data_IF_683826571128
#
_entry.id   IF_683826571128
#
_cell.length_a   1.000
_cell.length_b   1.000
_cell.length_c   1.000
_cell.angle_alpha   90.00
_cell.angle_beta   90.00
_cell.angle_gamma   90.00
#
_symmetry.space_group_name_H-M   'P 1'
#
loop_
_entity.id
_entity.type
_entity.pdbx_description
1 polymer ?
#
# COMPACT_ATOMS: atom_id res chain seq x y z
N UNK A 1 -8.34 24.02 47.76
CA UNK A 1 -8.07 22.85 47.41
C UNK A 1 -8.60 22.60 46.14
N UNK A 2 -8.07 22.46 44.94
CA UNK A 2 -7.85 22.99 43.66
C UNK A 2 -7.96 20.82 42.62
N UNK A 3 -9.87 20.78 42.45
CA UNK A 3 -9.37 19.59 41.78
C UNK A 3 -9.31 19.41 40.15
N UNK A 4 -8.39 18.79 40.29
CA UNK A 4 -7.61 18.51 39.25
C UNK A 4 -8.29 17.37 38.12
N UNK A 5 -9.09 17.89 37.24
CA UNK A 5 -9.59 16.99 36.50
C UNK A 5 -8.66 15.85 35.62
N UNK A 6 -8.13 15.01 36.04
CA UNK A 6 -8.01 14.01 35.13
C UNK A 6 -8.43 13.64 34.09
N UNK A 7 -8.61 14.05 32.85
CA UNK A 7 -8.48 13.91 31.79
C UNK A 7 -7.82 12.54 30.98
N UNK A 8 -8.18 11.14 31.84
CA UNK A 8 -7.21 9.92 31.13
C UNK A 8 -8.44 9.53 29.77
N UNK A 9 -7.45 10.03 28.93
CA UNK A 9 -7.91 9.80 27.13
C UNK A 9 -7.05 8.52 26.96
N UNK A 10 -7.95 7.12 27.33
CA UNK A 10 -7.54 5.95 26.86
C UNK A 10 -7.38 5.77 25.56
N UNK A 11 -6.54 6.12 24.59
CA UNK A 11 -6.68 6.03 23.19
C UNK A 11 -6.44 4.35 22.94
N UNK A 12 -7.22 3.40 22.93
CA UNK A 12 -6.90 2.01 22.54
C UNK A 12 -7.05 2.29 20.53
N UNK A 13 -5.63 1.88 19.88
CA UNK A 13 -5.47 1.47 18.65
C UNK A 13 -6.02 -0.43 19.18
N UNK A 14 -7.35 -0.25 18.89
CA UNK A 14 -7.84 -1.78 18.11
C UNK A 14 -7.40 -2.27 16.82
N UNK A 15 -6.41 -3.29 16.66
CA UNK A 15 -5.99 -3.97 15.52
C UNK A 15 -7.58 -4.74 14.83
N UNK A 16 -8.35 -4.15 13.75
CA UNK A 16 -8.79 -4.76 13.09
C UNK A 16 -8.06 -5.11 12.14
N UNK A 17 -6.82 -6.50 12.26
CA UNK A 17 -6.08 -7.43 11.44
C UNK A 17 -7.44 -8.41 11.13
N UNK A 18 -8.26 -8.71 9.66
CA UNK A 18 -8.85 -9.43 9.73
C UNK A 18 -7.65 -10.56 9.09
N UNK A 19 -6.77 -10.34 9.57
CA UNK A 19 -5.25 -11.44 9.13
C UNK A 19 -4.77 -11.51 10.35
N UNK A 20 -4.76 -11.52 11.12
CA UNK A 20 -4.23 -11.22 12.19
C UNK A 20 -4.02 -12.99 13.10
N UNK A 21 -3.37 -13.87 11.67
CA UNK A 21 -2.87 -15.12 12.06
C UNK A 21 -1.66 -15.24 11.52
N UNK A 22 -0.73 -14.77 12.29
CA UNK A 22 0.95 -14.45 12.43
C UNK A 22 1.90 -13.84 11.85
N UNK A 23 1.48 -12.66 11.91
CA UNK A 23 2.24 -11.65 10.98
C UNK A 23 4.05 -11.64 12.14
N UNK A 24 4.01 -12.54 12.81
CA UNK A 24 5.73 -12.55 13.48
C UNK A 24 6.32 -13.08 12.40
N UNK A 25 5.88 -13.88 11.63
CA UNK A 25 7.24 -14.11 10.59
C UNK A 25 6.72 -14.11 9.44
N UNK A 26 6.57 -13.21 9.27
CA UNK A 26 6.15 -12.16 7.74
C UNK A 26 7.25 -11.22 8.00
N UNK A 27 7.69 -10.42 8.98
CA UNK A 27 8.37 -9.25 8.76
C UNK A 27 10.18 -9.32 9.52
N UNK A 28 10.54 -10.80 9.91
CA UNK A 28 11.92 -11.13 9.62
C UNK A 28 12.30 -11.19 8.67
N UNK A 29 13.13 -10.43 8.18
CA UNK A 29 14.31 -10.25 7.10
C UNK A 29 15.17 -11.34 7.00
N UNK A 30 14.64 -12.62 7.33
CA UNK A 30 15.22 -13.80 7.04
C UNK A 30 15.48 -14.42 5.32
N UNK A 31 16.51 -14.61 5.30
CA UNK A 31 16.95 -15.09 4.18
C UNK A 31 15.36 -15.73 4.07
N UNK A 32 15.36 -15.73 2.71
CA UNK A 32 13.98 -16.83 1.67
C UNK A 32 14.67 -17.97 2.25
N UNK A 33 14.28 -18.86 3.12
CA UNK A 33 15.02 -20.65 2.79
C UNK A 33 13.95 -20.44 1.48
N UNK A 34 14.68 -21.39 0.40
CA UNK A 34 14.45 -21.97 -0.51
C UNK A 34 13.31 -23.19 0.22
N UNK A 35 12.16 -23.03 0.25
CA UNK A 35 11.66 -24.52 0.80
C UNK A 35 11.85 -25.35 -0.41
N UNK A 36 12.34 -26.71 -0.34
CA UNK A 36 13.26 -27.28 -1.37
C UNK A 36 12.02 -28.23 -1.72
N UNK A 37 10.67 -28.41 -1.72
CA UNK A 37 9.61 -28.70 -1.45
C UNK A 37 8.56 -28.49 -2.51
N UNK A 38 8.35 -27.49 -3.40
CA UNK A 38 8.51 -27.47 -4.81
C UNK A 38 8.18 -28.77 -5.85
N UNK A 39 7.73 -30.27 -5.29
CA UNK A 39 7.59 -31.18 -6.07
C UNK A 39 6.74 -30.83 -7.16
N UNK A 40 6.24 -29.90 -7.94
CA UNK A 40 5.25 -29.82 -8.61
C UNK A 40 3.67 -30.53 -8.41
N UNK A 41 3.18 -30.80 -7.30
CA UNK A 41 2.27 -30.94 -6.63
C UNK A 41 1.01 -30.14 -6.85
N UNK A 42 0.40 -29.85 -7.88
CA UNK A 42 -0.82 -29.29 -8.33
C UNK A 42 -1.66 -28.50 -7.05
N UNK A 43 -1.39 -29.43 -5.63
CA UNK A 43 -2.52 -28.69 -4.67
C UNK A 43 -1.73 -28.09 -3.83
N UNK A 44 -0.15 -27.98 -3.90
CA UNK A 44 0.78 -27.25 -3.02
C UNK A 44 0.76 -26.02 -3.24
N UNK A 45 -0.29 -25.03 -3.57
CA UNK A 45 -0.73 -23.73 -3.71
C UNK A 45 0.47 -22.95 -2.29
N UNK A 46 1.45 -22.61 -2.87
CA UNK A 46 2.23 -21.42 -1.88
C UNK A 46 1.03 -20.48 -1.52
N UNK A 47 0.52 -20.49 -0.12
CA UNK A 47 -0.25 -19.13 0.20
C UNK A 47 0.41 -18.23 0.56
N UNK A 48 0.10 -17.48 -0.32
CA UNK A 48 0.52 -15.94 -0.06
C UNK A 48 -0.15 -14.96 1.07
N UNK A 49 0.11 -15.23 1.74
CA UNK A 49 -0.85 -13.91 3.29
C UNK A 49 -1.42 -12.84 2.40
N UNK A 50 -1.28 -12.22 1.54
CA UNK A 50 -1.82 -10.99 0.75
C UNK A 50 -2.70 -11.39 -0.30
N UNK A 51 -2.59 -12.46 -0.65
CA UNK A 51 -3.09 -13.11 -2.07
C UNK A 51 -4.34 -13.79 -1.48
N UNK A 52 -5.43 -13.35 -1.14
CA UNK A 52 -6.63 -14.07 -0.99
C UNK A 52 -7.67 -13.56 -1.57
N UNK A 53 -8.30 -14.91 -2.21
CA UNK A 53 -9.83 -14.19 -2.92
C UNK A 53 -10.58 -13.15 -2.66
N UNK A 54 -10.76 -12.26 -3.51
CA UNK A 54 -11.56 -10.82 -3.36
C UNK A 54 -12.72 -11.13 -2.49
N UNK A 55 -12.55 -10.34 -1.93
CA UNK A 55 -13.76 -10.58 -1.10
C UNK A 55 -14.61 -9.03 -0.59
N UNK A 56 -15.75 -8.48 -0.87
CA UNK A 56 -15.74 -7.41 -0.40
C UNK A 56 -16.03 -7.04 0.95
N UNK A 57 -16.70 -7.87 1.36
CA UNK A 57 -17.43 -8.37 2.73
C UNK A 57 -16.24 -8.90 3.82
N UNK A 58 -15.95 -8.98 5.39
CA UNK A 58 -15.82 -9.44 6.10
C UNK A 58 -16.90 -9.54 6.95
N UNK A 59 -17.51 -10.81 7.21
CA UNK A 59 -18.32 -10.77 8.05
C UNK A 59 -18.34 -11.58 9.35
N UNK A 60 -18.92 -11.51 10.43
CA UNK A 60 -18.68 -12.89 11.37
C UNK A 60 -17.20 -12.86 11.97
N UNK A 61 -16.23 -11.97 11.59
CA UNK A 61 -14.82 -11.26 12.65
C UNK A 61 -14.90 -11.01 13.84
N UNK A 62 -14.39 -11.50 14.97
CA UNK A 62 -14.51 -10.63 16.43
C UNK A 62 -13.11 -10.81 17.18
N UNK A 63 -13.06 -9.48 17.42
CA UNK A 63 -11.89 -9.43 18.46
C UNK A 63 -12.37 -8.96 19.54
N UNK A 64 -11.86 -9.59 21.14
CA UNK A 64 -12.23 -8.85 22.63
C UNK A 64 -10.25 -8.77 22.98
N UNK A 65 -11.05 -7.82 23.58
CA UNK A 65 -9.54 -6.89 23.86
C UNK A 65 -10.18 -6.93 25.76
N UNK A 66 -9.51 -7.22 26.79
CA UNK A 66 -9.68 -7.16 28.17
C UNK A 66 -8.56 -6.93 28.86
N UNK A 67 -8.84 -5.69 29.56
CA UNK A 67 -7.78 -4.18 30.56
C UNK A 67 -8.85 -4.61 31.54
N UNK A 68 -7.74 -4.99 32.45
CA UNK A 68 -8.02 -4.94 33.84
C UNK A 68 -7.58 -3.71 34.54
N UNK A 69 -8.39 -3.18 35.60
CA UNK A 69 -8.57 -2.18 35.98
C UNK A 69 -8.28 -2.05 37.75
N UNK A 70 -7.41 -0.74 38.07
CA UNK A 70 -7.47 -1.44 39.39
C UNK A 70 -8.97 -0.66 40.32
N UNK A 71 -9.95 -0.48 39.46
CA UNK A 71 -10.73 0.28 40.35
C UNK A 71 -12.64 0.20 39.27
N UNK A 72 -13.59 -0.09 39.55
CA UNK A 72 -14.55 -0.14 39.04
C UNK A 72 -14.95 1.25 38.38
N UNK A 73 -15.27 1.27 36.75
CA UNK A 73 -15.46 2.19 36.30
C UNK A 73 -16.68 2.57 35.96
N UNK A 74 -16.89 3.47 35.33
CA UNK A 74 -18.96 4.16 35.16
C UNK A 74 -18.58 3.55 33.19
N UNK A 75 -19.35 2.57 33.20
CA UNK A 75 -19.24 2.35 31.53
C UNK A 75 -19.42 3.38 30.22
N UNK A 76 -20.44 4.09 31.44
CA UNK A 76 -21.44 5.15 30.53
C UNK A 76 -20.07 6.27 30.10
N UNK A 77 -19.07 6.44 31.09
CA UNK A 77 -17.72 7.61 30.97
C UNK A 77 -16.78 6.79 29.73
N UNK A 78 -16.38 5.20 29.74
CA UNK A 78 -16.07 4.98 28.89
C UNK A 78 -16.05 5.11 27.15
N UNK A 79 -15.10 5.94 26.59
CA UNK A 79 -15.19 6.21 25.15
C UNK A 79 -14.30 5.31 24.30
N UNK A 80 -14.77 4.56 23.42
CA UNK A 80 -14.17 3.86 22.76
C UNK A 80 -14.43 3.97 20.93
N UNK A 81 -13.05 4.24 20.23
CA UNK A 81 -13.00 4.45 18.69
C UNK A 81 -12.20 3.97 17.92
N UNK A 82 -12.27 3.72 16.70
CA UNK A 82 -11.23 3.51 16.01
C UNK A 82 -10.87 4.63 15.51
N UNK A 83 -9.24 5.16 15.63
CA UNK A 83 -8.89 6.04 15.19
C UNK A 83 -9.15 6.39 13.84
N UNK A 84 -9.11 7.71 12.76
CA UNK A 84 -9.22 7.96 11.80
C UNK A 84 -8.12 7.64 10.65
N UNK A 85 -6.80 7.17 11.33
CA UNK A 85 -5.53 6.68 10.91
C UNK A 85 -5.32 5.82 11.39
N UNK A 86 -4.71 4.45 10.92
CA UNK A 86 -4.68 2.89 11.51
C UNK A 86 -2.86 3.35 12.71
N UNK A 87 -2.92 2.64 13.59
CA UNK A 87 -2.01 3.01 14.53
C UNK A 87 -1.89 4.33 15.17
N UNK A 88 -3.10 4.99 14.94
CA UNK A 88 -3.59 6.71 15.34
C UNK A 88 -2.05 7.41 15.03
N UNK A 89 -1.63 7.34 13.47
CA UNK A 89 -0.82 8.26 13.32
C UNK A 89 -1.77 9.62 12.98
N UNK A 90 -0.97 10.84 12.52
CA UNK A 90 -1.64 11.64 13.00
C UNK A 90 -1.80 12.77 11.46
N UNK A 91 -1.07 12.47 10.47
CA UNK A 91 -1.16 12.64 8.98
C UNK A 91 -0.89 11.89 7.92
N UNK A 92 -1.72 11.65 6.77
CA UNK A 92 -1.60 10.38 5.05
C UNK A 92 -0.67 10.74 4.77
N UNK A 93 -0.35 9.78 3.65
CA UNK A 93 0.51 10.15 2.38
C UNK A 93 -0.21 8.77 1.50
N UNK A 94 -0.65 9.16 0.32
CA UNK A 94 -1.20 7.58 -0.67
C UNK A 94 -0.30 8.51 -2.02
N UNK A 95 0.38 7.29 -2.14
CA UNK A 95 1.25 7.49 -3.36
C UNK A 95 0.95 6.48 -4.54
N UNK A 96 0.38 6.75 -5.62
CA UNK A 96 -0.13 5.61 -6.95
C UNK A 96 0.86 6.42 -8.06
N UNK A 97 1.73 4.91 -8.28
CA UNK A 97 2.54 4.93 -9.48
C UNK A 97 1.83 4.21 -10.62
N UNK A 98 2.10 5.30 -11.59
CA UNK A 98 1.25 5.05 -13.02
C UNK A 98 1.77 4.22 -14.12
N UNK A 99 1.28 3.90 -15.02
CA UNK A 99 1.82 3.08 -16.35
C UNK A 99 2.64 2.11 -15.94
N UNK A 100 2.39 1.01 -14.86
CA UNK A 100 2.49 -0.28 -14.54
C UNK A 100 4.23 0.09 -15.12
N UNK A 101 4.90 1.05 -14.53
CA UNK A 101 6.70 1.15 -14.45
C UNK A 101 7.27 -0.06 -13.63
N UNK A 102 8.47 -0.20 -14.08
CA UNK A 102 9.33 -1.21 -13.43
C UNK A 102 9.93 -0.24 -12.43
N UNK A 103 9.81 1.22 -12.64
CA UNK A 103 10.75 1.73 -11.86
C UNK A 103 9.97 1.31 -10.23
N UNK A 104 8.42 1.15 -10.62
CA UNK A 104 7.82 1.01 -9.41
C UNK A 104 8.33 -0.34 -8.48
N UNK A 105 9.29 -1.40 -8.80
CA UNK A 105 9.69 -2.10 -8.12
C UNK A 105 11.12 -2.02 -7.81
N UNK A 106 11.99 -1.69 -9.22
CA UNK A 106 13.84 -1.24 -8.90
C UNK A 106 14.01 0.08 -7.94
N UNK A 107 13.36 0.64 -8.09
CA UNK A 107 13.47 2.16 -7.28
C UNK A 107 12.56 2.76 -6.13
N UNK A 108 11.28 2.32 -5.93
CA UNK A 108 10.03 2.64 -5.56
C UNK A 108 10.19 1.60 -4.15
N UNK A 109 9.84 0.38 -4.33
CA UNK A 109 9.77 -0.97 -3.67
C UNK A 109 10.93 -0.95 -3.04
N UNK A 110 12.09 -0.88 -3.92
CA UNK A 110 13.45 -1.17 -3.93
C UNK A 110 14.34 -0.53 -2.27
N UNK A 111 14.17 1.11 -2.74
CA UNK A 111 14.57 1.91 -1.97
C UNK A 111 13.37 1.75 -0.40
N UNK A 112 12.04 1.74 -0.32
CA UNK A 112 11.61 1.36 1.01
C UNK A 112 12.01 -0.02 1.54
N UNK A 113 12.26 -1.18 0.58
CA UNK A 113 12.74 -2.21 1.88
C UNK A 113 14.18 -2.81 1.62
N UNK A 114 15.07 -1.75 1.64
CA UNK A 114 16.38 -1.79 1.85
C UNK A 114 16.88 -2.75 0.61
N UNK A 115 16.67 -2.63 -0.29
CA UNK A 115 17.24 -3.74 -1.77
C UNK A 115 17.79 -2.91 -2.33
N UNK A 116 18.67 -3.29 -3.49
CA UNK A 116 20.05 -2.57 -4.43
C UNK A 116 18.61 -1.47 -5.35
N UNK A 117 18.53 -0.27 -5.33
CA UNK A 117 18.19 0.56 -6.01
C UNK A 117 18.68 0.97 -7.30
N UNK A 118 18.38 0.51 -8.25
CA UNK A 118 18.49 0.66 -9.86
C UNK A 118 18.38 2.18 -10.45
N UNK A 119 19.31 2.91 -10.67
CA UNK A 119 19.31 4.14 -10.93
C UNK A 119 19.80 4.29 -12.67
N UNK A 120 19.35 4.67 -13.21
CA UNK A 120 19.99 4.49 -15.14
C UNK A 120 20.84 6.29 -15.29
N UNK A 121 21.03 6.88 -14.25
CA UNK A 121 21.57 8.27 -15.20
C UNK A 121 22.94 8.70 -15.64
N UNK A 122 23.22 6.99 -15.45
CA UNK A 122 24.69 6.48 -16.24
C UNK A 122 25.19 5.97 -17.52
N UNK A 123 24.30 5.61 -18.02
CA UNK A 123 23.86 4.87 -19.00
C UNK A 123 22.29 5.15 -20.41
N UNK A 124 22.80 5.74 -20.94
CA UNK A 124 21.66 6.28 -21.84
C UNK A 124 19.94 6.18 -21.72
N UNK A 125 19.66 7.19 -21.23
CA UNK A 125 18.19 7.72 -20.39
C UNK A 125 17.14 6.76 -21.26
N UNK A 126 16.99 5.42 -21.73
CA UNK A 126 15.92 4.98 -22.13
C UNK A 126 15.99 3.70 -21.72
N UNK A 127 16.94 3.30 -20.74
CA UNK A 127 17.08 1.53 -20.41
C UNK A 127 16.82 1.32 -19.01
N UNK A 128 15.76 0.94 -18.73
CA UNK A 128 15.13 0.44 -17.68
C UNK A 128 15.90 -0.86 -16.96
N UNK A 129 16.29 -0.97 -16.01
CA UNK A 129 16.97 -1.56 -15.20
C UNK A 129 15.97 -2.88 -14.53
N UNK A 130 15.71 -4.14 -15.08
CA UNK A 130 15.15 -5.18 -14.79
C UNK A 130 15.62 -5.94 -13.89
N UNK A 131 15.29 -6.40 -12.47
CA UNK A 131 15.98 -7.25 -11.92
C UNK A 131 14.48 -8.04 -10.82
N UNK A 132 15.20 -9.63 -10.41
CA UNK A 132 14.23 -9.68 -9.40
C UNK A 132 15.27 -10.10 -8.58
N UNK A 133 15.08 -9.19 -7.10
CA UNK A 133 15.66 -9.10 -5.90
C UNK A 133 15.97 -11.00 -5.53
N UNK A 134 15.59 -11.92 -5.68
CA UNK A 134 16.21 -13.53 -5.38
C UNK A 134 17.00 -14.21 -6.44
N UNK A 135 17.52 -13.34 -7.19
CA UNK A 135 18.45 -13.81 -8.69
C UNK A 135 18.91 -12.70 -8.88
N UNK A 136 19.36 -12.26 -7.81
CA UNK A 136 20.80 -11.03 -7.70
C UNK A 136 21.87 -11.24 -7.38
N UNK A 137 23.28 -11.90 -8.50
CA UNK A 137 24.48 -11.93 -7.50
C UNK A 137 25.68 -10.54 -7.84
N UNK A 138 26.88 -10.76 -7.16
CA UNK A 138 27.44 -9.94 -6.88
C UNK A 138 27.88 -9.52 -8.68
N UNK A 139 27.82 -8.17 -9.10
CA UNK A 139 28.26 -7.86 -9.79
C UNK A 139 26.72 -7.81 -11.02
N UNK A 140 25.76 -8.07 -10.74
CA UNK A 140 24.72 -8.00 -11.72
C UNK A 140 24.36 -6.55 -11.87
N UNK A 141 24.45 -5.67 -11.35
CA UNK A 141 24.06 -4.49 -11.25
C UNK A 141 24.75 -3.33 -11.40
N UNK A 142 24.61 -2.21 -11.65
CA UNK A 142 25.96 -1.22 -12.37
C UNK A 142 26.87 -0.95 -10.93
N UNK A 143 27.82 -0.56 -10.92
CA UNK A 143 28.20 0.10 -10.05
C UNK A 143 28.24 1.26 -9.22
N UNK A 144 27.11 2.11 -9.81
CA UNK A 144 26.53 2.86 -9.20
C UNK A 144 24.97 2.96 -8.57
N UNK A 145 24.40 1.30 -8.25
CA UNK A 145 23.80 0.64 -7.66
C UNK A 145 24.12 0.84 -6.42
N UNK A 146 23.14 1.49 -5.28
CA UNK A 146 23.08 1.71 -3.83
C UNK A 146 22.06 1.28 -3.14
N UNK A 147 21.81 0.85 -1.92
CA UNK A 147 21.12 0.46 -1.04
C UNK A 147 20.96 1.52 0.04
N UNK A 148 19.77 1.59 0.51
CA UNK A 148 19.63 2.10 2.00
C UNK A 148 20.04 1.57 3.28
N UNK A 149 20.11 0.16 2.91
CA UNK A 149 20.97 -0.77 4.24
C UNK A 149 19.45 -0.67 5.26
N UNK A 150 18.53 -0.26 4.91
CA UNK A 150 17.43 -0.39 5.99
C UNK A 150 16.27 -0.14 5.65
N UNK A 151 15.04 -0.24 5.72
CA UNK A 151 13.82 -0.82 5.45
C UNK A 151 13.19 0.60 5.92
N UNK A 152 12.13 1.47 5.10
CA UNK A 152 11.53 2.46 5.63
C UNK A 152 10.19 2.37 6.01
N UNK A 153 9.53 2.73 6.98
CA UNK A 153 8.28 2.80 7.45
C UNK A 153 7.91 3.43 8.88
N UNK A 154 7.21 3.09 9.06
CA UNK A 154 6.58 3.76 10.50
C UNK A 154 6.34 2.06 11.44
N UNK A 155 6.43 2.67 12.67
CA UNK A 155 5.65 1.73 13.75
C UNK A 155 4.03 1.43 13.76
N UNK A 156 3.64 0.18 14.28
CA UNK A 156 2.43 0.16 14.66
C UNK A 156 2.04 0.15 16.56
N UNK A 157 2.84 0.87 16.65
CA UNK A 157 2.90 1.80 18.50
C UNK A 157 2.63 0.50 19.23
N UNK A 158 3.07 -0.89 18.55
CA UNK A 158 3.85 -1.74 19.72
C UNK A 158 5.35 -2.11 19.63
N UNK A 159 5.80 -1.16 18.58
CA UNK A 159 7.39 -1.17 18.11
C UNK A 159 7.68 -2.29 17.18
N UNK A 160 6.53 -2.75 16.37
CA UNK A 160 7.01 -3.36 15.37
C UNK A 160 6.82 -2.43 13.98
N UNK A 161 7.73 -2.67 13.01
CA UNK A 161 7.82 -2.34 11.98
C UNK A 161 6.95 -2.16 11.42
N UNK A 162 6.23 -0.92 10.57
CA UNK A 162 5.03 -1.01 9.45
C UNK A 162 5.49 -0.83 8.06
N UNK A 163 6.35 -1.13 7.37
CA UNK A 163 6.78 -0.42 5.83
C UNK A 163 5.69 0.12 5.27
N UNK A 164 6.48 1.46 4.65
CA UNK A 164 5.65 2.13 3.98
C UNK A 164 5.22 1.17 2.42
N UNK A 165 3.91 1.46 2.13
CA UNK A 165 3.30 0.86 1.01
C UNK A 165 3.06 1.85 0.19
N UNK A 166 2.67 1.42 -0.95
CA UNK A 166 2.56 2.45 -2.15
C UNK A 166 1.24 1.52 -3.02
N UNK A 167 0.74 1.94 -4.27
CA UNK A 167 -0.15 1.44 -5.16
C UNK A 167 0.63 1.37 -6.58
N UNK A 168 0.84 0.54 -6.98
CA UNK A 168 1.16 0.40 -8.72
C UNK A 168 0.21 0.49 -9.58
N UNK A 169 0.35 0.75 -10.85
CA UNK A 169 -0.84 0.46 -11.64
C UNK A 169 -0.75 -0.90 -12.28
N UNK A 170 -1.39 -1.28 -12.97
CA UNK A 170 -1.15 -2.59 -13.92
C UNK A 170 -1.85 -2.30 -15.38
N UNK A 171 -0.93 -2.98 -16.54
CA UNK A 171 -1.34 -3.68 -17.93
C UNK A 171 -1.73 -5.12 -17.54
N UNK A 172 -2.71 -5.56 -17.59
CA UNK A 172 -2.80 -6.62 -17.33
C UNK A 172 -3.20 -7.45 -18.89
N UNK A 173 -3.58 -7.22 -19.76
CA UNK A 173 -3.25 -7.67 -21.21
C UNK A 173 -2.24 -7.30 -21.95
N UNK A 174 -1.16 -6.75 -21.43
CA UNK A 174 -0.13 -6.91 -21.79
C UNK A 174 1.02 -8.12 -21.75
N UNK A 175 1.10 -8.80 -22.76
CA UNK A 175 2.44 -9.83 -22.65
C UNK A 175 3.41 -9.97 -22.05
N UNK A 176 3.83 -8.44 -22.02
CA UNK A 176 4.88 -7.84 -21.39
C UNK A 176 4.99 -8.42 -19.87
N UNK A 177 3.91 -8.04 -18.78
CA UNK A 177 3.73 -8.56 -17.70
C UNK A 177 3.94 -10.26 -17.77
N UNK A 178 3.99 -10.92 -18.61
CA UNK A 178 4.21 -12.78 -18.43
C UNK A 178 5.71 -12.98 -18.80
N UNK A 179 6.61 -11.80 -19.30
CA UNK A 179 7.72 -12.07 -19.15
C UNK A 179 8.33 -12.76 -17.81
N UNK A 180 9.14 -14.16 -17.79
CA UNK A 180 10.15 -14.35 -16.83
C UNK A 180 10.91 -13.34 -16.89
N UNK A 181 11.41 -13.13 -15.13
CA UNK A 181 12.62 -12.45 -15.05
C UNK A 181 14.04 -13.28 -14.68
N UNK A 182 13.70 -13.94 -15.94
CA UNK A 182 15.49 -15.27 -16.22
C UNK A 182 16.03 -14.66 -16.41
N UNK A 183 17.19 -14.87 -15.43
CA UNK A 183 18.62 -13.76 -15.48
C UNK A 183 19.23 -14.66 -16.72
N UNK A 184 19.88 -13.63 -17.91
CA UNK A 184 19.78 -14.48 -19.44
C UNK A 184 21.56 -15.02 -18.84
N UNK A 185 22.03 -15.73 -18.74
CA UNK A 185 23.11 -16.78 -18.38
C UNK A 185 24.31 -15.82 -19.44
N UNK A 186 23.52 -15.66 -20.41
CA UNK A 186 24.61 -15.05 -21.69
C UNK A 186 25.08 -13.85 -21.29
N UNK A 187 24.85 -12.91 -20.16
CA UNK A 187 25.30 -11.80 -19.90
C UNK A 187 26.06 -11.46 -18.64
N UNK A 188 26.97 -12.21 -17.92
CA UNK A 188 28.17 -12.41 -16.84
C UNK A 188 28.03 -11.54 -17.22
N UNK A 189 29.03 -10.97 -17.30
CA UNK A 189 30.24 -9.41 -17.34
C UNK A 189 29.73 -8.47 -17.27
N UNK A 190 28.29 -8.25 -17.63
CA UNK A 190 27.74 -7.02 -17.51
C UNK A 190 26.25 -6.79 -17.01
N UNK A 191 25.96 -5.92 -16.19
CA UNK A 191 24.50 -5.98 -15.75
C UNK A 191 23.26 -5.92 -16.86
N UNK A 192 23.65 -5.52 -18.26
CA UNK A 192 22.81 -5.68 -19.25
C UNK A 192 21.38 -7.02 -19.39
N UNK A 193 22.49 -8.15 -18.05
CA UNK A 193 21.76 -9.33 -18.40
C UNK A 193 20.09 -8.97 -17.19
N UNK A 194 19.67 -8.33 -16.91
CA UNK A 194 18.54 -7.50 -16.53
C UNK A 194 17.85 -6.48 -17.43
N UNK A 195 18.16 -5.87 -18.15
CA UNK A 195 17.70 -5.30 -19.35
C UNK A 195 16.75 -6.25 -20.34
N UNK A 196 15.58 -5.30 -19.59
CA UNK A 196 14.51 -6.23 -20.58
C UNK A 196 13.27 -5.40 -20.91
N UNK A 197 12.55 -4.68 -19.78
CA UNK A 197 11.21 -4.18 -20.38
C UNK A 197 11.29 -2.90 -19.54
N UNK A 198 10.27 -2.03 -19.85
CA UNK A 198 9.75 -0.64 -19.14
C UNK A 198 8.66 -0.79 -18.29
N UNK A 199 7.87 -2.32 -18.48
CA UNK A 199 6.95 -2.97 -17.57
C UNK A 199 7.74 -3.56 -16.09
N UNK A 200 6.54 -3.42 -15.16
CA UNK A 200 6.44 -4.75 -14.32
C UNK A 200 6.19 -6.06 -14.95
N UNK A 201 6.47 -7.20 -14.48
CA UNK A 201 6.02 -7.96 -14.47
C UNK A 201 5.40 -8.75 -13.21
N UNK A 202 4.56 -9.83 -13.20
CA UNK A 202 3.82 -10.46 -12.34
C UNK A 202 4.66 -10.80 -11.26
N UNK A 203 5.98 -11.56 -11.70
CA UNK A 203 6.35 -11.91 -10.30
C UNK A 203 6.85 -10.55 -9.78
N UNK A 204 7.35 -9.48 -10.00
CA UNK A 204 7.67 -8.24 -9.18
C UNK A 204 6.24 -8.35 -8.39
N UNK A 205 5.69 -8.18 -9.70
CA UNK A 205 4.11 -7.73 -8.43
C UNK A 205 3.41 -8.58 -7.35
N UNK A 206 4.06 -9.66 -7.25
CA UNK A 206 3.79 -10.92 -6.27
C UNK A 206 4.27 -10.48 -5.41
N UNK A 207 5.76 -10.26 -5.28
CA UNK A 207 6.48 -9.51 -4.45
C UNK A 207 6.42 -8.84 -3.62
N UNK A 208 6.03 -7.41 -4.56
CA UNK A 208 5.46 -5.60 -4.37
C UNK A 208 4.05 -6.39 -2.84
N UNK A 209 3.30 -7.06 -3.62
CA UNK A 209 2.06 -7.54 -2.82
C UNK A 209 2.37 -8.43 -1.43
N UNK A 210 3.71 -8.92 -1.68
CA UNK A 210 3.79 -9.84 -0.22
C UNK A 210 4.34 -8.62 0.74
N UNK A 211 4.76 -7.42 0.39
CA UNK A 211 5.27 -7.18 1.15
C UNK A 211 4.64 -5.05 1.47
N UNK A 212 2.72 -5.87 1.19
CA UNK A 212 1.99 -4.87 1.78
C UNK A 212 1.20 -3.49 0.33
N UNK A 213 1.80 -3.97 -0.40
CA UNK A 213 1.24 -2.59 -1.96
C UNK A 213 0.28 -3.06 -2.13
N UNK A 214 -0.32 -2.08 -2.92
CA UNK A 214 -1.62 -2.21 -3.57
C UNK A 214 -1.60 -2.34 -4.38
N UNK A 215 -2.44 -2.64 -5.63
CA UNK A 215 -2.34 -2.81 -7.22
C UNK A 215 -3.86 -1.63 -7.58
N UNK A 216 -4.00 -1.26 -9.13
CA UNK A 216 -4.96 -0.19 -9.07
C UNK A 216 -4.86 -0.58 -10.75
N UNK A 217 -6.39 -0.76 -11.40
CA UNK A 217 -6.68 -0.86 -12.83
C UNK A 217 -5.97 1.21 -12.96
N UNK A 218 -5.72 0.86 -14.51
CA UNK A 218 -5.53 2.32 -14.75
C UNK A 218 -5.70 2.02 -16.66
N UNK A 219 -4.82 1.96 -17.53
CA UNK A 219 -5.18 1.75 -19.02
C UNK A 219 -5.33 0.22 -19.21
N UNK A 220 -6.87 -0.36 -19.45
CA UNK A 220 -7.03 -1.45 -20.07
C UNK A 220 -6.89 -2.45 -21.04
N UNK A 221 -6.07 -1.86 -22.37
CA UNK A 221 -6.26 -1.89 -23.54
C UNK A 221 -4.64 -1.61 -24.01
N UNK A 222 -3.82 -2.21 -24.85
CA UNK A 222 -2.72 -1.60 -25.52
C UNK A 222 -2.61 -0.27 -26.57
N UNK A 223 -4.45 -0.01 -26.58
CA UNK A 223 -5.04 0.73 -27.75
C UNK A 223 -6.35 1.43 -26.65
N UNK A 224 -6.31 3.05 -27.41
CA UNK A 224 -6.98 4.03 -26.67
C UNK A 224 -8.69 3.75 -26.67
N UNK A 225 -9.27 3.05 -25.48
CA UNK A 225 -10.21 2.52 -25.42
C UNK A 225 -11.08 4.06 -24.96
N UNK A 226 -12.10 4.25 -25.71
CA UNK A 226 -12.75 5.68 -25.13
C UNK A 226 -13.66 5.77 -24.92
N UNK A 227 -14.56 4.44 -24.89
CA UNK A 227 -16.17 4.76 -24.09
C UNK A 227 -16.16 3.56 -23.42
N UNK A 228 -17.50 3.96 -22.74
CA UNK A 228 -17.31 3.23 -21.24
C UNK A 228 -17.32 1.93 -21.78
N UNK A 229 -18.66 1.53 -22.31
CA UNK A 229 -18.85 -0.42 -22.36
C UNK A 229 -17.63 -0.60 -22.98
N UNK A 230 -17.25 -0.66 -23.60
CA UNK A 230 -15.37 -1.22 -23.97
C UNK A 230 -14.80 -1.13 -22.83
N UNK A 231 -14.29 0.11 -21.80
CA UNK A 231 -13.59 -0.01 -20.71
C UNK A 231 -14.21 -0.93 -19.97
N UNK A 232 -15.53 -0.96 -19.54
CA UNK A 232 -16.19 -2.09 -18.63
C UNK A 232 -15.67 -3.57 -19.23
N UNK A 233 -16.00 -3.45 -20.24
CA UNK A 233 -15.17 -4.90 -20.76
C UNK A 233 -13.81 -5.27 -21.16
N UNK A 234 -12.83 -4.71 -21.07
CA UNK A 234 -11.73 -4.61 -20.60
C UNK A 234 -11.42 -4.79 -19.03
N UNK A 235 -12.14 -3.95 -18.12
CA UNK A 235 -11.72 -4.28 -16.75
C UNK A 235 -12.68 -5.55 -16.23
N UNK A 236 -13.44 -6.01 -17.01
CA UNK A 236 -14.14 -7.47 -16.61
C UNK A 236 -12.28 -8.68 -17.10
N UNK A 237 -11.94 -8.55 -17.66
CA UNK A 237 -11.06 -9.17 -18.57
C UNK A 237 -9.67 -8.63 -17.64
N UNK A 238 -8.87 -7.80 -17.57
CA UNK A 238 -8.05 -7.31 -16.46
C UNK A 238 -8.10 -7.92 -15.11
N UNK A 239 -9.68 -8.24 -14.75
CA UNK A 239 -9.99 -8.69 -13.61
C UNK A 239 -9.53 -10.10 -13.39
N UNK A 240 -10.05 -10.52 -15.00
CA UNK A 240 -9.92 -12.04 -15.04
C UNK A 240 -8.69 -12.37 -15.01
N UNK A 241 -7.74 -11.63 -15.48
CA UNK A 241 -6.25 -11.91 -15.72
C UNK A 241 -5.41 -11.85 -14.41
N UNK A 242 -5.81 -11.06 -13.70
CA UNK A 242 -5.61 -10.37 -12.39
C UNK A 242 -5.50 -11.84 -11.25
N UNK A 243 -6.82 -11.94 -11.49
CA UNK A 243 -7.45 -13.02 -10.13
C UNK A 243 -6.11 -14.39 -10.99
N UNK A 244 -6.16 -14.77 -12.28
CA UNK A 244 -6.04 -15.84 -12.91
C UNK A 244 -4.15 -16.07 -11.91
N UNK A 245 -3.25 -14.92 -12.01
CA UNK A 245 -2.08 -14.32 -12.22
C UNK A 245 -1.88 -14.13 -10.35
N UNK A 246 -2.57 -13.71 -9.53
CA UNK A 246 -2.86 -13.46 -8.08
C UNK A 246 -3.17 -14.54 -7.54
N UNK A 247 -3.85 -16.05 -7.64
CA UNK A 247 -4.38 -16.77 -6.90
C UNK A 247 -5.37 -16.63 -6.28
N UNK A 248 -5.84 -15.74 -7.34
CA UNK A 248 -7.76 -15.25 -7.30
C UNK A 248 -7.59 -14.13 -6.37
N UNK A 249 -6.59 -12.95 -5.82
CA UNK A 249 -6.74 -11.73 -5.45
C UNK A 249 -7.33 -10.80 -6.58
N UNK A 250 -8.51 -10.40 -6.95
CA UNK A 250 -8.55 -9.05 -7.38
C UNK A 250 -8.07 -7.92 -7.17
N UNK A 251 -8.37 -7.12 -7.90
CA UNK A 251 -7.97 -5.22 -8.00
C UNK A 251 -9.50 -5.11 -7.59
N UNK A 252 -9.62 -3.34 -6.58
CA UNK A 252 -10.47 -2.86 -6.31
C UNK A 252 -10.26 -1.69 -6.11
N UNK A 253 -9.30 -0.99 -6.45
CA UNK A 253 -8.65 0.13 -7.05
C UNK A 253 -8.57 1.03 -8.17
N UNK A 254 -9.22 1.75 -9.00
CA UNK A 254 -8.84 2.61 -10.42
C UNK A 254 -8.19 3.82 -10.25
N UNK A 255 -6.56 3.71 -10.47
CA UNK A 255 -6.21 4.99 -11.23
C UNK A 255 -6.51 5.61 -12.65
N UNK A 256 -7.39 6.82 -12.42
CA UNK A 256 -7.66 7.39 -13.92
C UNK A 256 -6.54 7.43 -14.60
N UNK A 257 -6.47 6.92 -15.46
CA UNK A 257 -5.06 7.45 -16.88
C UNK A 257 -5.43 8.73 -17.46
N UNK A 258 -4.67 8.93 -17.90
CA UNK A 258 -4.54 10.52 -18.77
C UNK A 258 -5.61 11.55 -18.74
N UNK A 259 -6.14 11.52 -17.25
CA UNK A 259 -7.78 12.75 -17.24
C UNK A 259 -8.40 12.00 -17.68
N UNK A 260 -8.69 10.57 -18.31
CA UNK A 260 -9.81 10.30 -18.65
C UNK A 260 -11.24 10.01 -17.98
N UNK A 261 -11.92 11.08 -17.87
CA UNK A 261 -13.13 10.69 -17.28
C UNK A 261 -14.28 9.66 -17.09
N UNK A 262 -13.74 9.12 -18.83
CA UNK A 262 -14.95 7.79 -19.35
C UNK A 262 -14.37 6.43 -18.11
N UNK A 263 -12.86 6.62 -18.22
CA UNK A 263 -12.86 5.65 -16.90
C UNK A 263 -13.20 5.62 -15.36
N UNK A 264 -13.42 6.96 -14.79
CA UNK A 264 -14.27 7.20 -13.79
C UNK A 264 -15.66 6.85 -13.92
N UNK A 265 -16.40 6.99 -14.90
CA UNK A 265 -17.60 6.22 -15.03
C UNK A 265 -17.86 4.85 -15.18
N UNK A 266 -16.83 4.47 -16.24
CA UNK A 266 -16.62 2.69 -16.32
C UNK A 266 -16.61 2.31 -14.88
N UNK A 267 -15.86 2.81 -14.04
CA UNK A 267 -14.88 2.31 -13.05
C UNK A 267 -16.80 2.51 -11.92
N UNK A 268 -17.51 3.17 -11.84
CA UNK A 268 -18.45 3.50 -10.98
C UNK A 268 -19.36 2.36 -11.04
N UNK A 269 -19.20 2.67 -12.60
CA UNK A 269 -20.36 1.27 -12.84
C UNK A 269 -20.34 -0.22 -12.54
N UNK A 270 -18.81 -0.50 -12.58
CA UNK A 270 -17.88 -1.73 -12.32
C UNK A 270 -17.95 -1.74 -10.93
N UNK A 271 -18.68 -3.10 -10.19
CA UNK A 271 -18.93 -3.40 -9.23
C UNK A 271 -17.72 -3.71 -8.11
N UNK A 272 -16.68 -4.33 -8.77
CA UNK A 272 -15.44 -5.04 -7.99
C UNK A 272 -14.46 -3.61 -8.03
N UNK A 273 -14.63 -2.29 -8.38
CA UNK A 273 -13.87 -1.41 -7.97
C UNK A 273 -14.61 -0.70 -6.99
N UNK A 274 -13.77 -0.57 -6.09
CA UNK A 274 -13.69 -0.15 -4.31
C UNK A 274 -13.83 1.23 -4.67
N UNK A 275 -12.67 2.26 -4.78
CA UNK A 275 -12.03 3.44 -4.93
C UNK A 275 -11.42 3.54 -6.17
N UNK A 276 -11.39 5.39 -6.32
CA UNK A 276 -10.76 5.67 -7.26
C UNK A 276 -9.47 6.74 -6.72
N UNK A 277 -9.39 6.94 -7.97
CA UNK A 277 -8.38 8.14 -7.56
C UNK A 277 -8.24 8.84 -8.77
N UNK A 278 -8.15 10.38 -8.97
CA UNK A 278 -8.19 11.12 -10.46
C UNK A 278 -7.01 12.38 -10.02
N UNK A 279 -6.50 13.51 -11.17
CA UNK A 279 -5.78 14.46 -11.28
C UNK A 279 -7.00 15.55 -10.99
N UNK A 280 -8.09 15.39 -11.26
CA UNK A 280 -8.69 16.47 -11.53
C UNK A 280 -10.17 15.90 -11.18
N UNK A 281 -11.05 17.20 -10.77
CA UNK A 281 -12.28 16.99 -10.75
C UNK A 281 -13.11 15.66 -9.69
N UNK A 282 -11.95 15.45 -8.61
CA UNK A 282 -11.57 14.59 -7.75
C UNK A 282 -12.14 15.37 -5.90
N UNK A 283 -12.16 14.50 -5.59
CA UNK A 283 -12.04 15.35 -3.53
C UNK A 283 -11.14 15.54 -2.85
N UNK A 284 -10.90 16.61 -2.32
CA UNK A 284 -9.80 16.24 -1.45
C UNK A 284 -10.31 15.71 -0.55
N UNK A 285 -9.28 14.92 0.06
CA UNK A 285 -9.14 13.61 0.72
C UNK A 285 -8.54 14.56 2.55
N UNK A 286 -9.78 14.94 3.37
CA UNK A 286 -9.28 15.31 4.93
C UNK A 286 -9.41 13.99 5.98
N UNK A 287 -8.43 13.43 6.20
CA UNK A 287 -8.75 11.70 6.74
C UNK A 287 -9.62 12.30 8.02
N UNK A 288 -9.50 13.12 8.76
CA UNK A 288 -10.26 13.16 10.26
C UNK A 288 -11.78 14.04 9.82
N UNK A 289 -11.77 14.09 8.52
CA UNK A 289 -13.29 14.47 8.40
C UNK A 289 -14.14 13.52 7.41
N UNK A 290 -13.40 12.53 7.37
CA UNK A 290 -13.96 11.13 6.67
C UNK A 290 -15.12 11.04 7.99
N UNK A 291 -16.56 10.55 7.22
CA UNK A 291 -17.60 10.03 7.54
C UNK A 291 -18.60 9.02 7.08
N UNK A 292 -17.87 8.59 6.38
CA UNK A 292 -18.25 7.17 5.16
C UNK A 292 -16.97 6.48 4.76
N UNK A 293 -17.36 5.03 4.30
CA UNK A 293 -16.73 3.72 4.47
C UNK A 293 -15.71 4.44 2.55
N UNK A 294 -15.99 5.84 2.17
CA UNK A 294 -15.05 6.06 1.07
C UNK A 294 -15.91 5.33 -0.08
N UNK A 295 -16.40 4.20 -0.25
CA UNK A 295 -17.25 3.13 -1.77
C UNK A 295 -17.53 3.87 -2.23
N UNK A 296 -16.79 4.16 -3.76
CA UNK A 296 -16.95 4.81 -4.99
C UNK A 296 -16.49 6.25 -4.94
N UNK A 297 -15.68 6.53 -3.86
CA UNK A 297 -15.07 7.98 -3.84
C UNK A 297 -13.84 8.10 -4.81
N UNK A 298 -13.57 9.18 -5.61
CA UNK A 298 -12.82 9.62 -6.40
C UNK A 298 -11.52 10.57 -5.86
N UNK A 299 -10.75 9.98 -5.05
CA UNK A 299 -9.79 10.91 -4.16
C UNK A 299 -8.85 11.46 -5.79
N UNK A 300 -8.60 12.91 -5.34
CA UNK A 300 -8.01 13.80 -6.11
C UNK A 300 -6.28 13.41 -5.26
N UNK A 301 -5.62 13.22 -6.55
CA UNK A 301 -4.08 13.42 -6.48
C UNK A 301 -3.44 13.93 -7.45
N UNK A 302 -2.08 14.56 -7.06
CA UNK A 302 -1.19 15.56 -7.41
C UNK A 302 -0.03 14.72 -8.12
N UNK A 303 0.49 15.29 -9.49
CA UNK A 303 1.77 15.11 -10.31
C UNK A 303 2.72 16.32 -9.46
N UNK A 304 3.73 16.01 -9.19
CA UNK A 304 4.79 16.56 -9.39
C UNK A 304 6.48 16.52 -10.12
N UNK A 305 7.38 17.47 -10.70
CA UNK A 305 8.28 17.36 -11.34
C UNK A 305 9.43 16.84 -10.29
N UNK A 306 9.22 17.74 -9.53
CA UNK A 306 10.29 17.87 -8.32
C UNK A 306 9.96 17.61 -6.83
N UNK A 307 10.00 16.45 -6.01
CA UNK A 307 9.95 16.02 -5.12
C UNK A 307 10.02 16.91 -3.99
N UNK A 308 10.90 17.99 -4.36
CA UNK A 308 11.66 19.40 -2.80
C UNK A 308 10.08 19.75 -2.82
N UNK A 309 9.22 20.11 -3.66
CA UNK A 309 7.99 20.80 -3.90
C UNK A 309 6.93 20.21 -2.73
N UNK A 310 7.07 18.46 -3.00
CA UNK A 310 6.13 18.30 -1.85
C UNK A 310 6.45 18.13 -0.17
N UNK A 311 7.69 17.97 -0.29
CA UNK A 311 8.14 18.68 1.51
C UNK A 311 8.11 19.82 2.25
N UNK A 312 7.61 20.93 1.61
CA UNK A 312 6.81 22.29 1.90
C UNK A 312 5.31 22.13 2.10
N UNK A 313 4.66 21.58 0.91
CA UNK A 313 3.51 21.11 1.14
C UNK A 313 3.34 20.40 2.45
N UNK A 314 4.07 19.51 2.61
CA UNK A 314 3.75 17.99 3.86
C UNK A 314 4.24 19.09 5.17
N UNK A 315 5.20 19.99 5.43
CA UNK A 315 5.67 21.18 6.35
C UNK A 315 4.52 22.09 6.62
N UNK A 316 3.70 22.50 5.38
CA UNK A 316 2.09 23.44 5.87
C UNK A 316 1.18 22.57 5.83
N UNK A 317 1.25 21.60 5.77
CA UNK A 317 -0.12 20.68 6.20
C UNK A 317 0.17 20.16 7.92
N UNK A 318 1.35 19.92 8.05
CA UNK A 318 1.83 19.77 9.51
C UNK A 318 2.01 20.60 11.11
N UNK A 319 1.54 22.09 9.97
CA UNK A 319 1.39 23.34 11.01
C UNK A 319 -0.25 23.82 11.37
N UNK A 320 -1.16 23.06 10.35
CA UNK A 320 -2.48 22.48 10.66
C UNK A 320 -3.31 21.83 12.01
N UNK A 321 -4.10 21.88 12.77
CA UNK A 321 -4.55 21.17 13.50
C UNK A 321 -4.89 19.97 12.61
N UNK A 322 -4.46 18.35 13.07
CA UNK A 322 -4.58 17.17 12.66
C UNK A 322 -6.02 17.09 11.56
N UNK A 323 -7.18 17.94 12.39
CA UNK A 323 -8.57 17.61 11.56
C UNK A 323 -8.53 18.76 10.94
N UNK A 324 -7.49 19.26 10.01
CA UNK A 324 -7.85 20.28 9.59
C UNK A 324 -6.67 19.71 8.00
N UNK A 325 -6.07 18.99 8.12
CA UNK A 325 -4.90 18.21 7.50
C UNK A 325 -5.61 17.61 6.18
N UNK A 326 -4.88 17.72 4.86
CA UNK A 326 -5.21 17.71 4.19
C UNK A 326 -4.07 15.88 3.52
N UNK A 327 -4.83 14.93 3.33
CA UNK A 327 -3.82 14.02 3.09
C UNK A 327 -2.99 14.33 1.47
N UNK A 328 -1.97 14.15 1.86
CA UNK A 328 -1.10 13.89 0.73
C UNK A 328 -0.87 12.68 -0.57
N UNK A 329 -2.28 13.15 -1.67
CA UNK A 329 -2.22 12.25 -2.40
C UNK A 329 -1.56 12.58 -3.49
N UNK A 330 -0.36 11.38 -4.07
CA UNK A 330 0.34 11.82 -5.11
C UNK A 330 0.60 10.79 -6.31
N UNK A 331 0.31 10.98 -7.43
CA UNK A 331 0.21 10.50 -8.59
C UNK A 331 2.22 10.42 -8.97
N UNK A 332 2.95 9.43 -9.55
CA UNK A 332 4.17 9.17 -10.35
C UNK A 332 4.26 8.52 -10.98
N UNK A 333 5.18 8.56 -12.08
CA UNK A 333 5.23 7.56 -13.05
C UNK A 333 6.55 6.87 -13.09
N UNK A 334 7.67 7.55 -12.92
CA UNK A 334 9.02 6.92 -12.90
C UNK A 334 9.49 7.83 -11.56
N UNK A 335 9.68 6.82 -10.77
CA UNK A 335 10.71 7.59 -9.67
C UNK A 335 12.00 7.11 -9.91
N UNK A 336 13.18 8.18 -9.53
CA UNK A 336 14.64 8.08 -9.86
C UNK A 336 15.21 8.48 -8.51
N UNK A 337 16.55 9.12 -8.24
CA UNK A 337 17.11 9.28 -7.07
C UNK A 337 16.32 10.49 -6.18
N UNK A 338 16.19 11.55 -6.72
CA UNK A 338 15.37 12.31 -5.53
C UNK A 338 13.84 11.78 -5.53
N UNK A 339 13.18 11.15 -5.84
CA UNK A 339 11.93 10.28 -5.45
C UNK A 339 12.12 9.24 -4.05
N UNK A 340 13.67 8.60 -4.40
CA UNK A 340 13.85 7.55 -2.97
C UNK A 340 14.45 8.63 -2.09
N UNK A 341 15.53 9.75 -2.31
CA UNK A 341 15.96 10.35 -1.29
C UNK A 341 14.64 10.96 -0.18
N UNK A 342 13.23 11.37 -1.37
CA UNK A 342 12.11 12.08 -0.83
C UNK A 342 12.01 10.96 0.13
N UNK A 343 11.61 9.07 -0.40
CA UNK A 343 10.86 8.47 0.72
C UNK A 343 12.14 8.42 1.84
N UNK A 344 13.58 8.27 1.72
CA UNK A 344 14.25 8.49 2.91
C UNK A 344 14.22 9.31 3.95
N UNK A 345 14.08 10.81 3.57
CA UNK A 345 13.62 11.60 3.98
C UNK A 345 12.04 12.12 4.65
N UNK A 346 10.89 11.42 4.66
CA UNK A 346 9.53 11.08 4.60
C UNK A 346 9.81 10.11 6.00
N UNK A 347 11.37 9.00 5.86
CA UNK A 347 10.74 8.05 6.93
C UNK A 347 12.04 8.49 8.34
N UNK A 348 12.77 8.95 7.90
CA UNK A 348 13.50 10.02 8.76
C UNK A 348 12.71 11.08 9.72
N UNK A 349 12.01 12.06 9.00
CA UNK A 349 11.71 12.81 9.92
C UNK A 349 10.27 12.40 10.59
N UNK A 350 9.46 11.85 10.21
CA UNK A 350 8.13 11.09 9.89
C UNK A 350 7.74 9.23 10.06
N UNK A 351 8.72 9.14 9.67
CA UNK A 351 8.45 7.36 10.12
C UNK A 351 9.37 7.05 11.56
N UNK A 352 9.39 5.92 11.44
CA UNK A 352 10.23 4.86 12.37
C UNK A 352 11.52 5.59 12.89
N UNK A 353 11.88 6.28 12.10
CA UNK A 353 13.47 6.93 12.40
C UNK A 353 13.30 8.25 13.21
N UNK A 354 12.13 8.96 12.98
CA UNK A 354 11.81 10.04 13.25
C UNK A 354 10.43 10.27 14.18
N UNK A 355 9.59 11.03 14.20
CA UNK A 355 8.68 11.45 15.27
C UNK A 355 7.61 10.78 15.01
N UNK A 356 7.67 9.47 14.27
CA UNK A 356 6.62 7.77 13.58
C UNK A 356 4.80 8.33 13.74
N UNK A 357 5.07 9.96 12.94
CA UNK A 357 3.66 10.16 13.13
C UNK A 357 2.59 9.78 11.70
N UNK A 358 3.51 9.61 10.55
CA UNK A 358 3.04 8.79 9.43
C UNK A 358 2.33 7.98 9.20
N UNK A 359 1.31 8.00 8.67
CA UNK A 359 0.73 6.04 8.33
C UNK A 359 0.99 6.78 6.58
N UNK A 360 1.84 5.72 5.65
CA UNK A 360 1.91 5.81 4.08
C UNK A 360 1.38 4.31 3.66
N UNK A 361 -0.09 3.82 3.61
CA UNK A 361 -0.16 2.89 3.03
C UNK A 361 -0.21 2.71 1.40
N UNK A 362 -0.94 1.44 0.92
CA UNK A 362 -1.36 1.52 -0.18
C UNK A 362 -2.93 2.07 0.12
N UNK A 363 -3.55 2.70 -1.48
CA UNK A 363 -5.07 2.66 -1.30
C UNK A 363 -5.94 2.16 -0.73
N UNK A 364 -5.41 0.84 -1.62
CA UNK A 364 -6.20 -0.51 -1.14
C UNK A 364 -6.38 -0.69 0.37
N UNK A 365 -5.30 -0.87 0.91
CA UNK A 365 -5.15 -0.74 2.58
C UNK A 365 -5.79 0.49 3.39
N UNK A 366 -6.09 1.79 2.82
CA UNK A 366 -6.29 3.06 3.80
C UNK A 366 -7.95 2.23 3.21
N UNK A 367 -8.35 2.43 2.14
CA UNK A 367 -10.01 2.16 2.14
C UNK A 367 -10.15 1.18 2.60
N UNK A 368 -9.96 0.06 2.93
CA UNK A 368 -10.11 -1.25 3.43
C UNK A 368 -10.26 -0.95 5.39
N UNK A 369 -8.99 -0.11 5.34
CA UNK A 369 -9.60 0.48 7.22
C UNK A 369 -10.45 1.32 7.46
N UNK A 370 -10.95 2.12 6.68
CA UNK A 370 -11.92 2.79 6.27
C UNK A 370 -13.33 2.22 5.99
N UNK A 371 -13.37 1.13 5.68
CA UNK A 371 -14.44 0.04 5.76
C UNK A 371 -14.88 -0.26 6.23
N UNK A 372 -13.86 -0.76 7.21
CA UNK A 372 -14.26 -1.94 8.86
C UNK A 372 -14.48 -0.72 10.03
N UNK A 373 -13.49 0.57 9.58
CA UNK A 373 -13.73 1.32 10.55
C UNK A 373 -15.41 1.76 10.57
N UNK A 374 -15.95 1.94 9.76
CA UNK A 374 -17.39 2.06 9.66
C UNK A 374 -18.85 1.38 10.12
N UNK A 375 -18.00 -0.03 9.39
CA UNK A 375 -18.84 -1.00 9.52
C UNK A 375 -18.58 -2.21 11.04
N UNK A 376 -17.57 -1.92 11.71
CA UNK A 376 -16.93 -2.79 12.94
C UNK A 376 -18.25 -2.14 13.90
N UNK A 377 -18.83 -3.15 14.18
CA UNK A 377 -20.02 -2.71 15.93
C UNK A 377 -18.94 -3.27 17.13
N UNK A 378 -18.92 -2.10 18.12
CA UNK A 378 -18.25 -2.24 19.26
C UNK A 378 -19.01 -2.31 20.35
N UNK A 379 -18.77 -3.10 21.46
CA UNK A 379 -19.24 -3.53 22.47
C UNK A 379 -18.69 -3.66 23.94
N UNK A 380 -18.79 -2.81 24.57
CA UNK A 380 -18.07 -3.07 26.40
C UNK A 380 -18.83 -3.44 27.35
N UNK A 381 -18.06 -3.98 28.15
CA UNK A 381 -18.96 -4.74 29.27
C UNK A 381 -17.99 -5.41 30.44
N UNK A 382 -18.38 -4.51 31.62
CA UNK A 382 -17.62 -5.07 32.77
C UNK A 382 -17.94 -6.38 33.63
N UNK A 383 -16.58 -7.10 33.56
CA UNK A 383 -16.64 -8.49 34.06
C UNK A 383 -15.77 -8.55 35.57
N UNK A 384 -16.49 -8.12 36.76
CA UNK A 384 -15.75 -7.73 37.49
C UNK A 384 -15.28 -5.99 37.61
N UNK A 385 -13.45 -6.31 37.48
CA UNK A 385 -12.40 -5.14 37.21
C UNK A 385 -12.45 -5.50 36.28
N UNK A 386 -12.53 -6.18 35.17
CA UNK A 386 -11.96 -6.35 34.01
C UNK A 386 -13.39 -5.75 32.70
N UNK A 387 -12.59 -4.55 32.23
CA UNK A 387 -13.34 -3.94 30.60
C UNK A 387 -13.07 -4.77 29.78
N UNK A 388 -14.01 -5.38 29.03
CA UNK A 388 -13.82 -6.31 27.83
C UNK A 388 -14.60 -5.39 27.01
N UNK A 389 -13.74 -5.29 25.38
CA UNK A 389 -14.32 -4.46 24.62
C UNK A 389 -14.51 -5.64 23.33
N UNK A 390 -15.31 -5.56 22.54
CA UNK A 390 -15.46 -6.59 21.98
C UNK A 390 -16.18 -5.97 20.40
N UNK A 391 -15.40 -6.03 19.35
CA UNK A 391 -15.32 -5.93 17.70
C UNK A 391 -15.80 -6.55 17.00
N UNK A 392 -16.67 -6.84 16.79
CA UNK A 392 -17.30 -7.26 15.40
C UNK A 392 -17.36 -6.97 13.97
N UNK A 393 -17.11 -7.82 12.96
CA UNK A 393 -17.48 -7.03 11.33
C UNK A 393 -18.58 -7.85 11.09
#
# INVERSE_FOLDING_TARGET
MKLLNLFLLLFISVFICASCVKEKNLYNGGQGTDNPDDNGNPDNKTYYPYLYNYKTEVSGATAEISIELDELIDLDKVAVSIPPLKYNKSWLLLLTQDDCKQAAYCSTWAAINGKPIAFLDTVAATIDLYYNAKHLYNGDLPPNTYEYKKTLGSSDGAGNEVRFAFTTTLYPESEKMDVETNVNNGFTDNYYRFYMQSLLVWDNVKEMLAYGNGIAFHDVAATDVNNESDILSHLSICQSLIKDRLSGRGCKVLAEPNGNKTYLAAGKAYDQIQIMTAQAGATKLYPFQVTDDLHKNIIERWFFDDPNDIKDIVKQQLRLPKEERLAICLGVHGTGLYWTEFLLWLNNMYGKDGDDSLWFPSLEEYYEYNYYRFHAIISKKMEGNTLKLTVTL
#
